data_IF_199418825733
#
_entry.id   IF_199418825733
#
_cell.length_a   1.000
_cell.length_b   1.000
_cell.length_c   1.000
_cell.angle_alpha   90.00
_cell.angle_beta   90.00
_cell.angle_gamma   90.00
#
_symmetry.space_group_name_H-M   'P 1'
#
loop_
_entity.id
_entity.type
_entity.pdbx_description
1 polymer ?
#
# COMPACT_ATOMS: atom_id res chain seq x y z
N UNK A 1 65.18 0.29 31.88
CA UNK A 1 65.34 1.37 31.41
C UNK A 1 63.96 1.46 30.15
N UNK A 2 63.11 1.99 30.43
CA UNK A 2 61.80 2.01 29.19
C UNK A 2 62.57 3.40 28.41
N UNK A 3 62.56 3.02 26.96
CA UNK A 3 63.27 4.20 25.92
C UNK A 3 62.07 5.30 26.50
N UNK A 4 62.00 6.92 26.29
CA UNK A 4 61.52 7.96 25.83
C UNK A 4 61.21 7.81 24.50
N UNK A 5 59.67 7.95 24.65
CA UNK A 5 59.13 7.75 23.15
C UNK A 5 60.04 9.11 21.87
N UNK A 6 60.25 9.06 20.83
CA UNK A 6 60.89 10.27 19.88
C UNK A 6 59.70 11.53 19.86
N UNK A 7 59.68 12.49 19.64
CA UNK A 7 58.86 13.35 19.59
C UNK A 7 57.37 13.44 18.11
N UNK A 8 58.50 12.76 17.14
CA UNK A 8 57.86 12.27 15.95
C UNK A 8 56.60 10.91 16.25
N UNK A 9 57.16 9.81 17.52
CA UNK A 9 56.51 8.99 17.69
C UNK A 9 55.13 9.34 18.45
N UNK A 10 55.53 10.46 19.55
CA UNK A 10 54.43 11.10 20.18
C UNK A 10 53.41 11.58 19.64
N UNK A 11 53.90 12.23 18.38
CA UNK A 11 53.03 12.78 17.27
C UNK A 11 52.31 11.89 16.82
N UNK A 12 52.67 10.72 16.12
CA UNK A 12 51.82 9.42 15.30
C UNK A 12 50.78 9.06 16.57
N UNK A 13 51.17 8.69 17.78
CA UNK A 13 50.24 8.10 18.62
C UNK A 13 49.40 9.29 18.75
N UNK A 14 49.44 10.97 19.01
CA UNK A 14 48.33 11.64 19.42
C UNK A 14 47.29 11.43 18.17
N UNK A 15 48.57 11.51 16.42
CA UNK A 15 47.19 11.17 15.26
C UNK A 15 46.18 10.11 15.54
N UNK A 16 46.75 9.05 15.59
CA UNK A 16 46.61 7.80 15.83
C UNK A 16 45.30 7.52 16.57
N UNK A 17 45.54 8.29 17.93
CA UNK A 17 44.59 8.51 19.08
C UNK A 17 43.10 9.60 18.72
N UNK A 18 43.67 10.94 17.55
CA UNK A 18 42.47 11.60 17.86
C UNK A 18 41.84 11.21 16.30
N UNK A 19 42.30 10.45 15.35
CA UNK A 19 41.62 9.33 13.95
C UNK A 19 40.80 8.86 15.48
N UNK A 20 41.23 7.59 16.07
CA UNK A 20 40.48 6.75 16.53
C UNK A 20 39.00 7.34 17.73
N UNK A 21 39.55 8.77 18.29
CA UNK A 21 38.43 8.94 19.08
C UNK A 21 37.57 9.92 18.20
N UNK A 22 37.91 10.01 16.95
CA UNK A 22 37.02 10.51 15.56
C UNK A 22 35.96 9.55 15.20
N UNK A 23 36.52 8.36 15.13
CA UNK A 23 35.90 7.61 14.76
C UNK A 23 34.70 6.38 15.70
N UNK A 24 35.59 6.87 16.73
CA UNK A 24 34.35 5.94 17.75
C UNK A 24 33.40 7.07 17.90
N UNK A 25 33.24 8.53 18.19
CA UNK A 25 32.53 9.52 18.28
C UNK A 25 31.57 9.66 16.91
N UNK A 26 32.22 10.00 16.20
CA UNK A 26 31.10 9.53 14.84
C UNK A 26 30.21 8.45 14.27
N UNK A 27 31.22 7.12 15.11
CA UNK A 27 30.81 5.95 14.14
C UNK A 27 29.44 5.23 14.26
N UNK A 28 28.96 5.92 15.87
CA UNK A 28 27.18 5.48 15.95
C UNK A 28 26.17 6.46 14.94
N UNK A 29 26.70 7.66 14.32
CA UNK A 29 25.84 8.70 13.40
C UNK A 29 25.99 8.37 11.80
N UNK A 30 26.82 7.05 11.15
CA UNK A 30 27.01 7.27 9.99
C UNK A 30 26.09 6.08 9.27
N UNK A 31 25.59 5.31 9.44
CA UNK A 31 24.88 4.48 9.28
C UNK A 31 23.66 4.55 9.94
N UNK A 32 22.53 5.35 9.50
CA UNK A 32 20.81 4.49 9.71
C UNK A 32 20.62 3.77 8.78
N UNK A 33 20.12 2.50 9.63
CA UNK A 33 20.02 1.23 9.03
C UNK A 33 18.89 0.94 7.68
N UNK A 34 19.25 0.50 6.77
CA UNK A 34 17.92 0.80 5.31
C UNK A 34 16.75 0.68 5.94
N UNK A 35 16.26 -0.20 6.46
CA UNK A 35 14.79 -0.71 6.90
C UNK A 35 14.42 0.93 7.94
N UNK A 36 15.18 1.23 8.85
CA UNK A 36 14.44 2.19 9.08
C UNK A 36 14.59 4.04 8.90
N UNK A 37 15.43 3.96 7.24
CA UNK A 37 15.33 4.97 6.69
C UNK A 37 13.79 4.80 5.50
N UNK A 38 14.05 3.93 4.94
CA UNK A 38 12.35 3.24 4.73
C UNK A 38 11.35 3.60 5.26
N UNK A 39 11.45 2.76 6.18
CA UNK A 39 10.27 3.21 7.22
C UNK A 39 9.80 4.74 7.63
N UNK A 40 10.82 5.32 7.94
CA UNK A 40 10.84 6.80 8.11
C UNK A 40 10.02 7.40 6.74
N UNK A 41 11.07 6.98 5.71
CA UNK A 41 10.09 7.60 4.29
C UNK A 41 8.49 7.51 4.12
N UNK A 42 8.14 6.33 4.29
CA UNK A 42 6.82 5.69 4.44
C UNK A 42 5.94 6.50 5.17
N UNK A 43 6.21 6.54 6.63
CA UNK A 43 5.59 7.23 7.50
C UNK A 43 5.11 8.45 7.35
N UNK A 44 6.32 9.26 6.86
CA UNK A 44 6.05 10.48 6.38
C UNK A 44 4.87 10.34 5.21
N UNK A 45 4.91 9.65 4.46
CA UNK A 45 3.93 10.02 3.27
C UNK A 45 2.35 9.23 3.68
N UNK A 46 2.61 7.97 4.55
CA UNK A 46 1.47 7.49 4.79
C UNK A 46 0.60 7.70 6.41
N UNK A 47 1.43 8.09 7.78
CA UNK A 47 1.45 8.03 8.76
C UNK A 47 1.39 9.08 9.50
N UNK A 48 2.42 10.03 9.32
CA UNK A 48 2.43 11.47 9.41
C UNK A 48 1.36 12.50 9.46
N UNK A 49 0.33 12.66 8.48
CA UNK A 49 -0.64 13.24 8.59
C UNK A 49 -2.00 13.36 9.66
N UNK A 50 -1.85 11.68 10.33
CA UNK A 50 -2.46 11.60 11.67
C UNK A 50 -1.83 11.62 13.00
N UNK A 51 -0.39 10.97 12.75
CA UNK A 51 0.08 10.57 14.36
C UNK A 51 1.45 11.85 14.48
N UNK A 52 1.78 12.44 13.11
CA UNK A 52 2.81 13.91 13.67
C UNK A 52 3.83 13.44 13.52
N UNK A 53 5.13 14.00 12.85
CA UNK A 53 6.17 13.13 12.18
C UNK A 53 7.29 13.31 13.97
N UNK A 54 7.07 13.09 14.74
CA UNK A 54 7.41 12.31 16.12
C UNK A 54 6.39 11.52 16.96
N UNK A 55 5.34 11.23 16.20
CA UNK A 55 4.59 10.19 16.74
C UNK A 55 3.97 10.90 17.88
N UNK A 56 3.47 12.33 18.35
CA UNK A 56 3.29 12.50 19.88
C UNK A 56 1.82 12.76 19.36
N UNK A 57 1.16 12.60 20.57
CA UNK A 57 -0.17 13.04 20.60
C UNK A 57 -0.75 14.62 20.38
N UNK A 58 -1.80 14.70 19.49
CA UNK A 58 -1.43 16.08 19.08
C UNK A 58 -0.83 16.92 17.92
N UNK A 59 0.12 16.35 17.25
CA UNK A 59 1.05 16.97 16.58
C UNK A 59 0.50 16.47 14.63
N UNK A 60 -0.55 15.62 14.58
CA UNK A 60 -0.72 15.12 13.34
C UNK A 60 -1.93 15.91 12.62
N UNK A 61 -1.96 16.49 11.56
CA UNK A 61 -2.80 17.45 10.87
C UNK A 61 -4.32 17.16 11.00
N UNK A 62 -4.31 15.67 11.20
CA UNK A 62 -5.86 15.82 11.49
C UNK A 62 -6.01 14.95 12.70
N UNK A 63 -5.31 15.31 13.58
CA UNK A 63 -5.12 15.01 14.87
C UNK A 63 -6.62 15.30 15.37
N UNK A 64 -7.19 16.21 15.69
CA UNK A 64 -8.35 17.33 16.41
C UNK A 64 -9.70 16.53 15.87
N UNK A 65 -9.47 16.54 14.33
CA UNK A 65 -10.52 16.38 13.30
C UNK A 65 -11.41 15.03 13.49
N UNK A 66 -10.09 13.96 13.90
CA UNK A 66 -10.32 12.74 14.14
C UNK A 66 -11.04 12.45 15.69
N UNK A 67 -10.46 13.68 16.81
CA UNK A 67 -10.66 13.25 18.20
C UNK A 67 -11.83 13.95 18.75
N UNK A 68 -13.16 12.87 18.98
CA UNK A 68 -14.22 13.43 18.74
C UNK A 68 -15.05 12.21 20.25
N UNK A 69 -16.22 12.42 20.61
CA UNK A 69 -17.05 11.44 21.43
C UNK A 69 -17.17 10.33 21.07
N UNK A 70 -16.97 10.21 19.51
CA UNK A 70 -17.63 8.97 19.35
C UNK A 70 -15.98 7.71 18.51
N UNK A 71 -14.86 8.40 18.34
CA UNK A 71 -13.94 7.76 18.00
C UNK A 71 -12.52 8.20 18.65
N UNK A 72 -11.91 7.01 19.17
CA UNK A 72 -10.69 7.00 20.23
C UNK A 72 -9.54 7.88 19.07
N UNK A 73 -8.70 9.10 19.60
CA UNK A 73 -8.03 9.54 18.42
C UNK A 73 -6.65 8.79 18.10
N UNK A 74 -6.26 9.24 17.22
CA UNK A 74 -4.93 8.23 16.96
C UNK A 74 -4.07 8.16 18.26
N UNK A 75 -3.58 7.29 18.26
CA UNK A 75 -2.88 6.64 18.80
C UNK A 75 -1.16 7.31 18.94
N UNK A 76 -0.60 7.51 20.24
CA UNK A 76 0.83 8.60 20.64
C UNK A 76 1.60 7.01 20.53
N UNK A 77 1.81 7.05 19.01
CA UNK A 77 3.39 6.69 18.82
C UNK A 77 4.89 6.76 19.85
N UNK A 78 4.79 7.79 20.33
CA UNK A 78 6.04 7.76 20.96
C UNK A 78 6.26 7.48 22.52
N UNK A 79 4.57 7.12 23.24
CA UNK A 79 5.08 6.39 24.34
C UNK A 79 5.22 5.27 24.48
N UNK A 80 6.40 5.53 25.46
CA UNK A 80 7.11 4.42 25.70
C UNK A 80 7.08 3.10 26.76
N UNK A 81 5.92 3.72 27.40
CA UNK A 81 5.33 2.38 27.95
C UNK A 81 4.12 1.42 26.94
N UNK A 82 4.32 1.61 25.78
CA UNK A 82 3.64 0.83 25.19
C UNK A 82 4.91 0.34 24.13
N UNK A 83 5.59 0.45 24.02
CA UNK A 83 7.56 0.04 23.64
C UNK A 83 7.63 -1.60 24.31
N UNK A 84 7.49 -1.24 25.29
CA UNK A 84 7.30 -2.91 25.83
C UNK A 84 6.06 -3.90 26.22
N UNK A 85 4.93 -3.02 25.79
CA UNK A 85 3.90 -3.86 26.11
C UNK A 85 3.20 -4.40 24.84
N UNK A 86 3.62 -4.02 23.49
CA UNK A 86 2.72 -4.41 22.62
C UNK A 86 3.91 -5.16 21.44
N UNK A 87 3.77 -6.60 21.09
CA UNK A 87 4.60 -7.23 19.89
C UNK A 87 5.33 -6.24 18.55
N UNK A 88 6.10 -6.55 18.44
CA UNK A 88 6.19 -6.36 16.44
C UNK A 88 5.67 -6.59 15.33
N UNK A 89 4.95 -7.82 16.09
CA UNK A 89 3.59 -8.75 15.16
C UNK A 89 2.44 -8.31 15.31
N UNK A 90 2.32 -7.28 16.72
CA UNK A 90 1.42 -6.55 16.99
C UNK A 90 1.20 -5.48 16.21
N UNK A 91 2.29 -4.88 16.35
CA UNK A 91 1.96 -3.43 15.47
C UNK A 91 1.66 -3.58 13.65
N UNK A 92 2.76 -4.81 13.61
CA UNK A 92 3.03 -5.59 12.13
C UNK A 92 0.85 -5.81 11.77
N UNK A 93 0.15 -6.51 12.64
CA UNK A 93 -1.02 -6.84 12.22
C UNK A 93 -2.08 -5.54 12.42
N UNK A 94 -2.00 -4.55 12.93
CA UNK A 94 -2.20 -3.21 13.45
C UNK A 94 -2.04 -2.38 11.59
N UNK A 95 -1.32 -2.62 11.08
CA UNK A 95 -0.88 -1.71 10.48
C UNK A 95 -1.66 -2.85 8.51
N UNK A 96 -1.69 -4.40 8.44
CA UNK A 96 -1.70 -5.22 7.92
C UNK A 96 -2.95 -6.29 7.62
N UNK A 97 -3.96 -4.98 8.22
CA UNK A 97 -5.06 -5.78 8.65
C UNK A 97 -5.75 -6.24 7.21
N UNK A 98 -6.78 -6.86 7.48
CA UNK A 98 -8.20 -7.37 6.20
C UNK A 98 -8.79 -6.34 6.00
N UNK A 99 -9.17 -5.50 4.75
CA UNK A 99 -10.18 -4.59 4.81
C UNK A 99 -11.55 -5.53 4.97
N UNK A 100 -12.33 -5.26 6.36
CA UNK A 100 -13.33 -5.22 6.20
C UNK A 100 -14.56 -4.50 5.64
N UNK A 101 -15.62 -4.88 5.27
CA UNK A 101 -16.86 -4.46 4.34
C UNK A 101 -17.74 -3.79 5.72
N UNK A 102 -17.25 -2.03 5.30
CA UNK A 102 -18.29 -1.36 6.15
C UNK A 102 -20.22 -1.32 5.96
N UNK A 103 -20.56 -2.26 4.23
CA UNK A 103 -21.74 -1.91 4.50
C UNK A 103 -22.36 -3.04 4.99
N UNK A 104 -21.54 -4.23 5.69
CA UNK A 104 -21.93 -5.00 6.57
C UNK A 104 -21.94 -4.73 8.16
N UNK A 105 -23.66 -4.78 8.15
CA UNK A 105 -24.19 -4.41 9.54
C UNK A 105 -23.35 -4.90 10.73
N UNK A 106 -23.06 -6.23 10.68
CA UNK A 106 -22.29 -6.98 11.69
C UNK A 106 -20.81 -6.27 11.76
N UNK A 107 -20.44 -5.72 11.48
CA UNK A 107 -18.99 -5.01 11.14
C UNK A 107 -19.36 -3.55 12.01
N UNK A 108 -20.40 -2.99 11.67
CA UNK A 108 -20.83 -1.73 12.58
C UNK A 108 -21.20 -1.67 13.61
N UNK A 109 -21.96 -3.06 14.37
CA UNK A 109 -22.09 -3.34 15.43
C UNK A 109 -21.27 -3.20 16.65
N UNK A 110 -20.14 -4.07 16.14
CA UNK A 110 -19.02 -4.74 16.89
C UNK A 110 -18.44 -3.25 18.04
N UNK A 111 -18.39 -3.02 18.92
CA UNK A 111 -17.75 -2.38 20.00
C UNK A 111 -16.59 -2.73 19.93
N UNK A 112 -15.72 -4.14 19.93
CA UNK A 112 -14.66 -4.02 20.25
C UNK A 112 -13.51 -3.50 18.38
N UNK A 113 -14.68 -3.32 18.18
CA UNK A 113 -13.94 -2.78 16.41
C UNK A 113 -13.94 -1.14 15.77
N UNK A 114 -14.42 -0.45 17.03
CA UNK A 114 -14.75 1.11 16.72
C UNK A 114 -13.70 1.45 16.89
N UNK A 115 -12.13 1.23 17.16
CA UNK A 115 -10.98 1.76 17.62
C UNK A 115 -10.16 1.66 15.99
N UNK A 116 -10.73 1.03 14.85
CA UNK A 116 -10.10 0.50 13.50
C UNK A 116 -10.55 1.02 12.61
N UNK A 117 -12.03 2.14 12.64
CA UNK A 117 -12.46 2.75 11.45
C UNK A 117 -11.61 3.91 10.80
N UNK A 118 -10.91 4.06 11.51
CA UNK A 118 -9.98 5.62 10.76
C UNK A 118 -8.94 5.22 10.25
N UNK A 119 -8.03 4.69 10.81
CA UNK A 119 -6.35 4.17 10.88
C UNK A 119 -7.24 3.38 9.29
N UNK A 120 -6.53 3.59 8.01
CA UNK A 120 -6.48 2.98 6.89
C UNK A 120 -5.42 1.40 6.62
N UNK A 121 -5.87 0.02 6.29
CA UNK A 121 -5.44 -0.61 5.90
C UNK A 121 -4.65 -0.42 4.95
N UNK A 122 -2.98 -0.97 5.38
CA UNK A 122 -2.09 -1.03 4.19
C UNK A 122 -1.59 -2.06 3.83
N UNK A 123 -2.20 -3.44 3.83
CA UNK A 123 -2.16 -4.53 3.62
C UNK A 123 -2.11 -4.73 1.78
N UNK A 124 -2.56 -3.86 1.47
CA UNK A 124 -3.17 -4.11 0.11
C UNK A 124 -2.43 -2.76 -1.25
N UNK A 125 -1.84 -2.16 -0.23
CA UNK A 125 -0.70 -0.92 -0.69
C UNK A 125 1.03 -0.94 -0.55
N UNK A 126 1.04 -1.54 0.38
CA UNK A 126 2.26 -1.95 0.86
C UNK A 126 3.00 -3.26 0.65
N UNK A 127 4.39 -3.87 0.36
CA UNK A 127 4.73 -4.83 0.39
C UNK A 127 5.20 -5.14 2.29
N UNK A 128 5.10 -6.71 2.47
CA UNK A 128 4.98 -7.17 3.73
C UNK A 128 6.71 -6.41 4.56
N UNK A 129 7.36 -6.65 3.63
CA UNK A 129 8.76 -5.69 3.75
C UNK A 129 8.78 -4.51 4.09
N UNK A 130 8.02 -3.46 2.94
CA UNK A 130 7.99 -2.23 3.78
C UNK A 130 6.40 -1.87 4.81
N UNK A 131 6.06 -2.52 5.56
CA UNK A 131 5.28 -2.41 6.57
C UNK A 131 5.69 -3.16 7.85
N UNK A 132 6.89 -4.08 7.39
CA UNK A 132 8.01 -4.32 8.50
C UNK A 132 9.16 -3.10 8.86
N UNK A 133 9.52 -2.64 7.53
CA UNK A 133 9.98 -1.18 7.81
C UNK A 133 9.24 0.04 8.67
N UNK A 134 8.02 0.16 8.21
CA UNK A 134 7.26 0.89 9.58
C UNK A 134 7.42 0.78 10.63
N UNK A 135 7.04 -0.98 10.87
CA UNK A 135 7.01 -1.22 12.26
C UNK A 135 8.31 -1.03 13.30
N UNK A 136 9.59 -1.53 12.35
CA UNK A 136 11.02 -0.42 13.00
C UNK A 136 11.22 0.83 12.86
N UNK A 137 10.25 1.54 12.10
CA UNK A 137 10.34 3.13 12.37
C UNK A 137 9.31 3.47 14.01
N UNK A 138 8.16 2.70 13.57
CA UNK A 138 7.58 3.10 15.30
C UNK A 138 8.21 2.40 16.42
N UNK A 139 8.96 1.61 15.96
CA UNK A 139 9.60 0.79 17.22
C UNK A 139 10.80 1.89 17.85
N UNK A 140 11.41 2.70 16.85
CA UNK A 140 12.25 3.78 16.88
C UNK A 140 11.77 5.49 17.80
N UNK A 141 10.36 5.00 17.28
CA UNK A 141 9.29 6.26 17.92
C UNK A 141 8.95 5.80 19.95
N UNK A 142 8.69 4.95 19.63
CA UNK A 142 8.27 4.67 20.87
C UNK A 142 9.88 4.56 22.61
N UNK A 143 10.75 4.13 21.61
CA UNK A 143 11.82 3.93 22.01
C UNK A 143 12.33 2.35 22.42
N UNK A 144 11.30 1.48 21.63
CA UNK A 144 11.50 -0.45 21.81
C UNK A 144 12.25 -0.28 21.24
N UNK A 145 12.81 -1.85 21.14
CA UNK A 145 13.61 -2.36 20.29
C UNK A 145 12.87 -3.31 19.35
N UNK A 146 13.38 -3.31 18.34
CA UNK A 146 13.28 -3.87 17.26
C UNK A 146 13.56 -5.47 16.95
N UNK A 147 12.75 -6.27 17.00
CA UNK A 147 13.15 -8.02 17.15
C UNK A 147 13.28 -8.55 15.66
N UNK A 148 12.18 -8.11 15.57
CA UNK A 148 11.64 -9.18 13.87
C UNK A 148 12.91 -9.35 12.92
N UNK A 149 13.27 -10.58 12.46
CA UNK A 149 14.07 -11.06 11.50
C UNK A 149 13.69 -10.87 10.09
N UNK A 150 13.63 -9.54 9.63
CA UNK A 150 13.61 -9.53 8.36
C UNK A 150 13.87 -10.79 7.30
N UNK A 151 14.94 -10.33 7.43
CA UNK A 151 16.33 -11.30 6.45
C UNK A 151 15.94 -12.36 6.63
N UNK A 152 15.74 -13.42 8.00
CA UNK A 152 15.68 -14.73 7.52
C UNK A 152 14.48 -15.29 7.60
N UNK A 153 13.36 -14.12 7.59
CA UNK A 153 11.72 -13.92 6.78
C UNK A 153 12.12 -14.48 5.33
N UNK A 154 12.97 -13.28 4.67
CA UNK A 154 13.54 -13.27 3.29
C UNK A 154 13.83 -14.78 2.73
N UNK A 155 14.46 -15.13 3.43
CA UNK A 155 15.43 -15.98 2.92
C UNK A 155 14.01 -17.61 3.64
N UNK A 156 13.56 -17.68 4.23
CA UNK A 156 12.73 -18.39 4.54
C UNK A 156 11.76 -18.90 3.26
N UNK A 157 11.17 -18.04 2.87
CA UNK A 157 10.31 -17.63 1.98
C UNK A 157 10.76 -17.68 0.63
N UNK A 158 12.44 -17.51 0.39
CA UNK A 158 12.86 -18.10 -1.01
C UNK A 158 13.30 -19.46 -1.03
N UNK A 159 13.72 -19.85 0.49
CA UNK A 159 13.76 -21.38 0.11
C UNK A 159 12.53 -21.99 -0.35
N UNK A 160 11.70 -21.51 0.68
CA UNK A 160 10.13 -22.59 0.23
C UNK A 160 9.50 -22.49 -1.44
N UNK A 161 10.29 -21.12 -1.88
CA UNK A 161 9.97 -21.25 -3.16
C UNK A 161 10.84 -21.83 -4.18
N UNK A 162 11.72 -21.99 -3.63
CA UNK A 162 12.40 -22.73 -4.93
C UNK A 162 12.51 -24.18 -4.68
N UNK A 163 11.93 -24.79 -3.28
CA UNK A 163 11.73 -26.01 -3.09
C UNK A 163 10.37 -26.35 -3.44
N UNK A 164 9.43 -25.90 -3.33
CA UNK A 164 8.25 -26.13 -4.10
C UNK A 164 8.00 -25.85 -5.60
N UNK A 165 9.09 -25.02 -6.18
CA UNK A 165 9.24 -25.41 -7.52
C UNK A 165 9.53 -26.44 -8.18
N UNK A 166 10.75 -26.86 -7.33
CA UNK A 166 11.41 -28.27 -7.58
C UNK A 166 10.68 -29.51 -7.64
N UNK A 167 9.54 -29.34 -6.52
CA UNK A 167 8.77 -30.01 -6.27
C UNK A 167 8.22 -30.33 -7.30
N UNK A 168 7.11 -29.44 -7.73
CA UNK A 168 6.45 -29.01 -8.83
C UNK A 168 6.91 -29.36 -10.02
N UNK A 169 8.23 -29.34 -10.67
CA UNK A 169 9.24 -30.11 -11.66
C UNK A 169 8.77 -31.31 -11.75
N UNK A 170 9.51 -31.72 -10.43
CA UNK A 170 9.68 -33.34 -10.57
C UNK A 170 8.36 -34.21 -10.70
N UNK A 171 7.18 -33.59 -10.15
CA UNK A 171 5.47 -34.20 -10.15
C UNK A 171 5.27 -33.71 -11.68
N UNK A 172 5.59 -32.90 -11.96
CA UNK A 172 5.10 -32.72 -13.62
C UNK A 172 5.97 -33.52 -14.75
N UNK A 173 7.38 -33.80 -14.35
CA UNK A 173 7.96 -34.41 -15.03
C UNK A 173 7.32 -36.19 -14.81
N UNK A 174 6.94 -36.29 -13.61
CA UNK A 174 6.28 -37.83 -13.42
C UNK A 174 4.91 -38.01 -14.29
N UNK A 175 4.00 -37.13 -13.88
CA UNK A 175 2.77 -37.10 -14.98
C UNK A 175 3.48 -37.35 -16.11
N UNK A 176 4.14 -36.50 -17.03
CA UNK A 176 4.56 -36.62 -18.15
C UNK A 176 4.47 -38.09 -18.75
N UNK A 177 5.59 -38.49 -18.12
CA UNK A 177 6.19 -40.37 -17.94
C UNK A 177 5.17 -41.03 -17.75
N UNK A 178 4.36 -40.88 -16.61
CA UNK A 178 3.34 -41.29 -16.69
C UNK A 178 2.16 -41.93 -17.62
N UNK A 179 1.75 -40.56 -18.42
CA UNK A 179 1.01 -40.11 -19.63
C UNK A 179 1.36 -40.93 -20.89
N UNK A 180 2.78 -40.63 -20.83
CA UNK A 180 3.34 -41.47 -21.97
C UNK A 180 3.48 -43.13 -21.63
N UNK A 181 3.44 -43.57 -20.37
CA UNK A 181 3.41 -44.78 -20.61
C UNK A 181 1.65 -45.57 -20.83
N UNK A 182 0.99 -44.76 -20.03
CA UNK A 182 -0.72 -45.14 -20.28
C UNK A 182 -0.91 -44.96 -21.95
N UNK A 183 -0.36 -44.26 -22.65
CA UNK A 183 -0.33 -44.06 -23.75
C UNK A 183 0.05 -44.71 -24.94
N UNK A 184 1.53 -45.17 -24.73
CA UNK A 184 1.96 -46.39 -25.39
C UNK A 184 1.04 -47.62 -25.06
N UNK A 185 0.45 -47.85 -23.76
CA UNK A 185 -0.14 -49.15 -23.34
C UNK A 185 -1.71 -49.33 -24.41
N UNK A 186 -2.17 -48.04 -24.39
CA UNK A 186 -3.46 -47.83 -24.84
C UNK A 186 -2.94 -48.00 -26.31
N UNK A 187 -2.38 -47.41 -27.02
CA UNK A 187 -1.96 -48.01 -28.83
C UNK A 187 -1.43 -48.89 -28.73
N UNK A 188 -0.67 -49.82 -27.94
CA UNK A 188 -0.40 -51.76 -27.91
C UNK A 188 -1.65 -52.33 -27.71
N UNK A 189 -2.71 -51.74 -27.14
CA UNK A 189 -4.03 -52.83 -26.53
C UNK A 189 -5.12 -52.36 -27.81
N UNK A 190 -5.12 -51.06 -28.37
CA UNK A 190 -5.85 -50.75 -29.37
C UNK A 190 -5.26 -51.77 -30.67
N UNK A 191 -4.11 -51.78 -31.04
CA UNK A 191 -3.35 -52.01 -32.34
C UNK A 191 -3.76 -53.80 -32.01
N UNK A 192 -3.43 -54.70 -30.71
CA UNK A 192 -3.42 -55.74 -30.18
C UNK A 192 -5.39 -56.35 -30.78
N UNK A 193 -6.08 -55.34 -30.82
CA UNK A 193 -7.88 -55.57 -30.56
C UNK A 193 -7.62 -55.17 -31.92
N UNK A 194 -7.40 -54.69 -32.58
CA UNK A 194 -7.50 -54.59 -34.12
C UNK A 194 -6.81 -55.63 -34.97
N UNK A 195 -5.79 -56.19 -34.10
CA UNK A 195 -5.07 -57.62 -35.04
C UNK A 195 -6.32 -58.92 -34.73
N UNK A 196 -6.59 -58.78 -33.75
CA UNK A 196 -7.82 -59.96 -32.99
C UNK A 196 -9.15 -59.73 -33.78
N UNK A 197 -9.37 -58.51 -34.59
CA UNK A 197 -10.94 -58.43 -35.11
C UNK A 197 -12.06 -57.81 -34.34
N UNK A 198 -11.39 -57.54 -33.27
CA UNK A 198 -12.21 -56.54 -32.54
C UNK A 198 -12.45 -55.45 -32.76
N UNK A 199 -13.87 -55.05 -33.41
CA UNK A 199 -14.24 -53.77 -33.73
C UNK A 199 -14.46 -52.57 -33.02
N UNK A 200 -15.23 -53.55 -31.60
CA UNK A 200 -16.25 -52.56 -30.16
C UNK A 200 -14.88 -52.75 -29.08
N UNK A 201 -14.08 -52.38 -29.39
CA UNK A 201 -12.78 -52.35 -28.40
C UNK A 201 -12.81 -51.27 -28.06
N UNK A 202 -13.72 -50.70 -26.52
CA UNK A 202 -13.06 -49.02 -25.81
C UNK A 202 -12.54 -49.94 -24.40
N UNK A 203 -11.24 -48.73 -25.07
CA UNK A 203 -10.38 -48.76 -24.11
C UNK A 203 -10.90 -48.15 -22.69
N UNK A 204 -10.31 -48.68 -21.31
CA UNK A 204 -10.20 -48.52 -20.02
C UNK A 204 -9.67 -47.13 -19.27
N UNK A 205 -10.87 -45.74 -18.90
CA UNK A 205 -10.43 -44.92 -18.32
C UNK A 205 -8.76 -45.18 -17.57
N UNK A 206 -8.38 -44.87 -17.36
CA UNK A 206 -7.08 -45.09 -16.58
C UNK A 206 -6.66 -43.54 -15.88
N UNK A 207 -6.96 -43.11 -15.10
CA UNK A 207 -6.72 -42.33 -13.69
C UNK A 207 -5.20 -42.42 -13.35
N UNK A 208 -4.41 -41.34 -13.57
CA UNK A 208 -2.98 -41.33 -12.87
C UNK A 208 -3.06 -40.76 -11.47
N UNK A 209 -3.01 -41.53 -10.70
CA UNK A 209 -1.83 -41.07 -9.40
C UNK A 209 -1.29 -39.61 -9.24
N UNK A 210 -0.34 -39.76 -10.89
CA UNK A 210 0.65 -38.73 -10.63
C UNK A 210 -0.26 -37.03 -10.89
N UNK A 211 -1.31 -37.41 -11.10
CA UNK A 211 -2.11 -35.95 -11.66
C UNK A 211 -2.36 -35.00 -10.81
N UNK A 212 -2.68 -35.89 -9.50
CA UNK A 212 -3.38 -35.55 -8.12
C UNK A 212 -2.15 -35.00 -7.41
N UNK A 213 -0.99 -35.66 -7.38
CA UNK A 213 0.49 -35.44 -7.09
C UNK A 213 1.21 -34.04 -7.58
N UNK A 214 0.54 -33.96 -9.10
CA UNK A 214 1.30 -32.67 -9.68
C UNK A 214 0.20 -31.37 -9.36
N UNK A 215 -1.08 -31.76 -9.37
CA UNK A 215 -2.08 -30.34 -9.14
C UNK A 215 -1.46 -30.07 -7.90
N UNK A 216 -1.22 -30.93 -6.80
CA UNK A 216 -1.29 -30.56 -5.59
C UNK A 216 0.24 -29.70 -5.57
N UNK A 217 0.95 -30.37 -5.83
CA UNK A 217 2.76 -29.43 -6.07
C UNK A 217 2.47 -27.83 -6.65
N UNK A 218 1.78 -28.20 -7.34
CA UNK A 218 1.72 -26.97 -8.08
C UNK A 218 1.00 -25.91 -7.04
N UNK A 219 -0.35 -26.38 -6.50
CA UNK A 219 -0.52 -25.64 -5.81
C UNK A 219 0.10 -25.26 -4.67
N UNK A 220 0.76 -25.74 -4.57
CA UNK A 220 1.88 -25.45 -2.66
C UNK A 220 3.37 -24.49 -3.49
N UNK A 221 3.26 -24.33 -4.85
CA UNK A 221 4.16 -23.84 -5.57
C UNK A 221 3.68 -22.35 -5.86
N UNK A 222 2.35 -22.12 -6.13
CA UNK A 222 1.32 -21.19 -6.59
C UNK A 222 1.43 -20.28 -5.06
N UNK A 223 1.18 -20.70 -3.93
CA UNK A 223 1.29 -20.34 -2.86
C UNK A 223 2.31 -19.52 -1.87
N UNK A 224 3.79 -20.80 -2.31
CA UNK A 224 5.53 -19.75 -1.92
C UNK A 224 5.43 -18.63 -2.40
N UNK A 225 4.95 -19.04 -4.31
CA UNK A 225 5.31 -17.80 -4.48
C UNK A 225 4.39 -16.56 -4.60
N UNK A 226 3.30 -17.08 -3.92
CA UNK A 226 2.04 -15.07 -3.88
C UNK A 226 2.88 -15.02 -2.17
N UNK A 227 3.04 -15.79 -1.24
CA UNK A 227 3.87 -15.74 -0.17
C UNK A 227 4.84 -14.42 0.10
N UNK A 228 5.62 -15.03 -1.35
CA UNK A 228 7.33 -14.29 -1.45
C UNK A 228 7.03 -13.11 -2.27
N UNK A 229 5.86 -12.97 -3.20
CA UNK A 229 5.61 -11.85 -4.19
C UNK A 229 4.78 -10.95 -3.28
N UNK A 230 4.07 -11.37 -2.04
CA UNK A 230 3.84 -9.96 -1.36
C UNK A 230 4.98 -10.21 -0.28
N UNK A 231 5.53 -10.66 0.09
CA UNK A 231 6.72 -9.74 0.93
C UNK A 231 7.38 -9.11 0.25
N UNK A 232 7.72 -9.44 -0.76
CA UNK A 232 9.08 -8.29 -1.54
C UNK A 232 8.48 -7.76 -2.62
N UNK A 233 7.18 -7.27 -3.11
CA UNK A 233 6.49 -6.53 -4.15
C UNK A 233 5.01 -5.98 -3.53
N UNK A 234 5.33 -4.64 -4.07
CA UNK A 234 3.41 -4.44 -3.41
C UNK A 234 2.62 -4.91 -4.35
N UNK A 235 1.73 -5.20 -3.28
CA UNK A 235 0.30 -5.34 -4.68
C UNK A 235 -0.08 -4.59 -5.68
N UNK A 236 -0.40 -5.14 -6.67
CA UNK A 236 -0.69 -4.22 -8.09
C UNK A 236 -3.00 -4.56 -7.69
N UNK A 237 -3.17 -3.40 -7.10
CA UNK A 237 -4.49 -3.69 -7.10
C UNK A 237 -4.72 -2.46 -8.44
N UNK A 238 -5.68 -3.06 -9.40
CA UNK A 238 -6.15 -2.14 -10.30
C UNK A 238 -7.34 -1.90 -9.65
N UNK A 239 -7.70 -0.84 -9.79
CA UNK A 239 -9.07 -0.49 -9.40
C UNK A 239 -9.31 0.65 -10.54
N UNK A 240 -10.75 -0.12 -11.13
CA UNK A 240 -11.25 0.66 -12.90
C UNK A 240 -11.15 2.12 -12.09
N UNK A 241 -10.68 3.04 -13.04
CA UNK A 241 -10.92 4.76 -13.03
C UNK A 241 -11.53 5.34 -13.99
N UNK A 242 -12.32 5.52 -14.14
CA UNK A 242 -12.68 6.24 -15.31
C UNK A 242 -11.62 7.11 -15.92
N UNK A 243 -11.50 7.03 -17.51
CA UNK A 243 -10.18 7.35 -18.41
C UNK A 243 -10.86 8.55 -18.46
N UNK A 244 -10.15 9.46 -18.05
CA UNK A 244 -10.48 10.67 -17.86
C UNK A 244 -8.90 11.62 -18.44
N UNK A 245 -8.07 10.57 -19.78
CA UNK A 245 -7.00 10.69 -20.22
C UNK A 245 -7.63 11.63 -22.26
N UNK A 246 -7.02 12.80 -22.23
CA UNK A 246 -7.61 13.64 -22.79
C UNK A 246 -5.92 14.10 -24.06
N UNK A 247 -5.98 14.09 -25.28
CA UNK A 247 -5.19 14.82 -25.98
C UNK A 247 -4.87 16.71 -25.22
N UNK A 248 -3.76 17.27 -25.63
CA UNK A 248 -3.84 18.54 -25.16
C UNK A 248 -4.66 19.85 -25.20
N UNK A 249 -5.33 19.25 -27.26
CA UNK A 249 -5.88 19.88 -27.65
C UNK A 249 -7.69 19.84 -27.31
N UNK A 250 -7.72 18.75 -27.07
CA UNK A 250 -8.64 18.36 -26.24
C UNK A 250 -9.04 18.83 -25.06
N UNK A 251 -8.29 18.66 -24.10
CA UNK A 251 -8.41 19.30 -22.58
C UNK A 251 -8.70 20.22 -22.79
N UNK A 252 -7.71 21.37 -23.91
CA UNK A 252 -8.05 23.13 -23.89
C UNK A 252 -9.37 23.23 -24.01
N UNK A 253 -10.26 22.60 -24.95
CA UNK A 253 -11.52 22.69 -25.39
C UNK A 253 -12.70 22.15 -23.95
N UNK A 254 -12.08 21.34 -23.05
CA UNK A 254 -12.36 20.88 -22.02
C UNK A 254 -12.60 22.04 -20.99
N UNK A 255 -11.04 22.79 -20.76
CA UNK A 255 -11.65 23.29 -19.72
C UNK A 255 -11.96 24.67 -20.24
N UNK A 256 -11.84 25.51 -21.31
CA UNK A 256 -12.94 26.17 -21.62
C UNK A 256 -14.69 26.25 -20.99
N UNK A 257 -14.94 24.74 -21.93
CA UNK A 257 -16.16 24.93 -21.44
C UNK A 257 -16.50 24.16 -20.24
N UNK A 258 -15.89 24.09 -19.30
CA UNK A 258 -15.91 23.17 -18.18
C UNK A 258 -16.03 24.49 -17.09
N UNK A 259 -15.46 25.37 -17.40
CA UNK A 259 -15.20 26.93 -16.96
C UNK A 259 -16.49 27.81 -17.10
N UNK A 260 -17.10 27.96 -18.34
CA UNK A 260 -18.54 27.90 -18.93
C UNK A 260 -20.14 26.98 -18.08
N UNK A 261 -19.53 26.27 -18.00
CA UNK A 261 -20.45 24.74 -17.03
C UNK A 261 -20.50 25.55 -15.90
N UNK A 262 -19.38 25.50 -15.31
CA UNK A 262 -19.03 25.82 -13.50
C UNK A 262 -19.53 27.36 -13.44
N UNK A 263 -19.64 28.21 -14.34
CA UNK A 263 -20.05 29.62 -14.08
C UNK A 263 -21.80 29.73 -14.44
N UNK A 264 -22.03 29.22 -15.87
CA UNK A 264 -23.42 29.38 -16.03
C UNK A 264 -24.33 28.74 -16.43
N UNK A 265 -24.16 27.01 -16.77
CA UNK A 265 -24.75 26.07 -16.30
C UNK A 265 -25.28 25.58 -14.96
N UNK A 266 -24.43 25.08 -14.46
CA UNK A 266 -24.22 24.12 -13.00
C UNK A 266 -24.21 25.15 -11.99
N UNK A 267 -23.86 26.72 -11.73
CA UNK A 267 -23.68 27.57 -11.13
C UNK A 267 -22.77 27.53 -9.63
N UNK A 268 -21.95 26.78 -9.68
CA UNK A 268 -20.80 25.97 -8.73
C UNK A 268 -20.32 27.29 -8.03
N UNK A 269 -20.09 28.28 -8.86
CA UNK A 269 -19.67 29.87 -7.86
C UNK A 269 -20.99 30.45 -7.44
N UNK A 270 -21.94 29.87 -7.22
CA UNK A 270 -23.15 30.53 -6.06
C UNK A 270 -22.81 30.11 -5.22
N UNK A 271 -21.90 28.78 -4.48
CA UNK A 271 -21.13 28.11 -3.38
C UNK A 271 -20.02 27.89 -3.24
N UNK A 272 -19.85 27.75 -4.23
CA UNK A 272 -17.78 28.08 -4.51
C UNK A 272 -17.47 29.12 -4.40
N UNK A 273 -16.08 29.59 -4.00
CA UNK A 273 -15.28 30.79 -4.09
C UNK A 273 -13.99 30.28 -5.09
N UNK A 274 -13.67 31.55 -6.06
CA UNK A 274 -12.62 31.43 -6.75
C UNK A 274 -11.77 32.81 -6.58
N UNK A 275 -10.53 33.03 -6.28
CA UNK A 275 -10.08 34.54 -6.06
C UNK A 275 -10.73 35.47 -6.16
N UNK A 276 -11.10 34.78 -4.38
CA UNK A 276 -12.37 35.72 -3.63
C UNK A 276 -13.31 36.03 -4.20
N UNK A 277 -14.23 35.40 -5.41
CA UNK A 277 -15.64 35.78 -6.37
C UNK A 277 -16.49 34.22 -6.11
N UNK A 278 -17.68 34.54 -5.47
CA UNK A 278 -18.26 33.38 -5.78
C UNK A 278 -19.00 33.50 -3.90
N UNK A 279 -19.54 32.44 -3.91
CA UNK A 279 -20.36 31.97 -2.54
C UNK A 279 -19.23 31.36 -1.39
N UNK A 280 -20.07 31.71 -0.28
CA UNK A 280 -18.90 31.11 0.86
C UNK A 280 -19.79 30.08 1.52
N UNK A 281 -21.20 28.99 0.81
CA UNK A 281 -21.37 27.92 1.59
C UNK A 281 -20.40 26.47 1.00
N UNK A 282 -19.36 26.71 -0.23
CA UNK A 282 -18.73 25.52 -0.18
C UNK A 282 -17.02 26.31 -0.47
N UNK A 283 -16.57 24.99 -0.38
CA UNK A 283 -15.12 25.54 0.21
C UNK A 283 -14.57 26.27 -1.11
N UNK A 284 -13.52 26.80 -1.04
CA UNK A 284 -12.78 27.63 -1.73
C UNK A 284 -12.20 26.32 -2.76
N UNK A 285 -11.73 26.61 -4.16
CA UNK A 285 -11.73 26.10 -5.32
C UNK A 285 -10.36 26.53 -5.42
N UNK A 286 -9.36 27.58 -5.17
CA UNK A 286 -8.59 28.12 -5.91
C UNK A 286 -7.29 26.85 -6.24
N UNK A 287 -7.13 25.92 -5.12
CA UNK A 287 -5.98 25.04 -5.10
C UNK A 287 -6.53 23.65 -5.61
N UNK A 288 -7.96 23.43 -6.29
CA UNK A 288 -8.51 22.46 -6.40
C UNK A 288 -7.84 21.39 -7.16
N UNK A 289 -7.14 22.12 -8.18
CA UNK A 289 -6.32 21.20 -9.19
C UNK A 289 -4.75 20.70 -8.77
N UNK A 290 -4.63 21.19 -7.65
CA UNK A 290 -3.12 20.94 -6.37
C UNK A 290 -3.62 20.07 -5.36
N UNK A 291 -5.14 20.21 -5.02
CA UNK A 291 -4.86 19.45 -3.56
C UNK A 291 -5.55 18.06 -3.83
N UNK A 292 -6.52 17.92 -5.10
CA UNK A 292 -7.32 17.09 -5.16
C UNK A 292 -6.72 16.52 -6.51
N UNK A 293 -7.06 14.60 -6.56
CA UNK A 293 -6.99 13.67 -8.12
C UNK A 293 -8.07 14.45 -8.85
N UNK A 294 -7.78 14.23 -10.14
CA UNK A 294 -8.78 14.51 -11.41
C UNK A 294 -9.89 13.50 -11.33
N UNK A 295 -9.98 12.26 -10.89
CA UNK A 295 -10.87 11.30 -10.92
C UNK A 295 -11.85 11.65 -9.36
N UNK A 296 -11.18 11.69 -8.83
CA UNK A 296 -11.92 12.34 -7.39
C UNK A 296 -12.74 13.20 -7.35
N UNK A 297 -12.21 14.59 -8.25
CA UNK A 297 -13.32 15.20 -8.63
C UNK A 297 -14.33 15.19 -9.58
N UNK A 298 -14.03 14.13 -10.61
CA UNK A 298 -15.16 13.46 -11.37
C UNK A 298 -16.04 12.86 -10.55
N UNK A 299 -15.93 11.99 -9.69
CA UNK A 299 -17.12 11.09 -9.08
C UNK A 299 -17.47 11.82 -8.00
N UNK A 300 -16.91 12.69 -8.04
CA UNK A 300 -17.35 13.98 -6.72
C UNK A 300 -18.19 14.56 -7.14
N UNK A 301 -18.45 15.14 -8.24
CA UNK A 301 -19.30 16.42 -8.64
C UNK A 301 -20.36 15.52 -9.77
N UNK A 302 -20.19 14.04 -10.29
CA UNK A 302 -20.87 13.26 -10.55
C UNK A 302 -21.91 12.99 -9.47
N UNK A 303 -21.72 12.37 -8.70
CA UNK A 303 -22.64 11.92 -7.95
C UNK A 303 -21.96 12.29 -6.00
N UNK A 304 -21.88 13.48 -5.51
CA UNK A 304 -21.30 13.55 -4.22
C UNK A 304 -22.18 12.77 -2.82
N UNK A 305 -23.39 12.64 -3.07
CA UNK A 305 -23.95 11.52 -2.26
C UNK A 305 -22.94 10.36 -1.36
N UNK A 306 -23.13 9.91 -2.72
CA UNK A 306 -22.23 8.33 -3.04
C UNK A 306 -20.99 8.33 -2.28
N UNK A 307 -20.15 9.32 -2.32
CA UNK A 307 -18.86 9.45 -1.85
C UNK A 307 -18.94 9.64 -0.13
N UNK A 308 -19.94 10.91 -0.09
CA UNK A 308 -20.04 11.88 1.55
C UNK A 308 -21.70 11.69 1.47
N UNK A 309 -22.51 10.50 2.26
CA UNK A 309 -23.81 10.29 2.46
C UNK A 309 -24.51 12.12 2.85
N UNK A 310 -24.10 12.62 3.98
CA UNK A 310 -24.70 13.56 4.29
C UNK A 310 -24.13 15.25 4.21
N UNK A 311 -23.57 14.85 2.62
CA UNK A 311 -22.94 16.09 2.10
C UNK A 311 -23.43 17.17 1.67
N UNK A 312 -23.39 18.41 2.18
CA UNK A 312 -24.27 19.94 1.70
C UNK A 312 -24.34 19.90 0.15
N UNK A 313 -23.24 19.53 -0.34
CA UNK A 313 -22.89 19.88 -2.15
C UNK A 313 -24.57 18.85 -2.63
N UNK A 314 -24.98 19.12 -3.63
CA UNK A 314 -26.23 18.74 -3.82
C UNK A 314 -25.63 17.68 -5.14
N UNK A 315 -26.45 16.96 -5.60
CA UNK A 315 -26.33 16.02 -6.82
C UNK A 315 -26.93 17.50 -7.53
N UNK A 316 -26.01 18.12 -8.71
CA UNK A 316 -26.58 18.67 -9.94
C UNK A 316 -27.09 17.57 -11.00
N UNK A 317 -26.58 16.77 -11.44
CA UNK A 317 -27.15 15.80 -12.45
C UNK A 317 -26.48 15.80 -13.56
N UNK A 318 -24.75 16.06 -12.93
CA UNK A 318 -23.73 16.38 -14.38
C UNK A 318 -24.06 15.00 -15.39
N UNK A 319 -23.53 15.33 -16.58
CA UNK A 319 -23.34 14.15 -17.51
C UNK A 319 -21.93 13.85 -17.29
N UNK A 320 -21.49 12.60 -18.11
CA UNK A 320 -20.30 12.52 -18.14
C UNK A 320 -19.62 13.26 -18.60
N UNK A 321 -19.80 13.86 -19.66
CA UNK A 321 -19.23 14.64 -20.64
C UNK A 321 -19.06 16.39 -19.84
N UNK A 322 -20.02 16.93 -19.43
CA UNK A 322 -19.98 18.08 -18.14
C UNK A 322 -19.20 17.78 -17.39
N UNK A 323 -19.08 16.72 -16.79
CA UNK A 323 -18.32 16.28 -15.44
C UNK A 323 -17.03 16.19 -15.82
N UNK A 324 -16.33 15.85 -17.20
CA UNK A 324 -15.01 15.62 -17.20
C UNK A 324 -14.46 17.17 -17.94
N UNK A 325 -15.47 17.92 -17.94
CA UNK A 325 -15.61 19.33 -19.09
C UNK A 325 -14.81 20.50 -17.10
N UNK A 326 -16.06 20.21 -16.24
CA UNK A 326 -15.68 20.79 -14.76
C UNK A 326 -14.54 20.33 -14.87
N UNK A 327 -14.18 19.24 -14.64
CA UNK A 327 -12.98 18.51 -13.81
C UNK A 327 -11.94 19.05 -14.49
N UNK A 328 -11.49 19.19 -15.76
CA UNK A 328 -10.36 19.41 -16.84
C UNK A 328 -10.44 21.23 -15.92
N UNK A 329 -11.44 21.95 -16.00
CA UNK A 329 -11.25 23.31 -15.38
C UNK A 329 -10.94 23.28 -14.31
N UNK A 330 -11.67 22.24 -13.31
CA UNK A 330 -11.02 22.75 -11.95
C UNK A 330 -9.39 22.30 -11.88
N UNK A 331 -9.20 21.16 -12.66
CA UNK A 331 -7.40 21.21 -12.64
C UNK A 331 -6.65 21.91 -12.73
N UNK A 332 -7.29 23.35 -13.66
CA UNK A 332 -6.38 24.53 -14.04
C UNK A 332 -6.06 25.58 -12.46
N UNK A 333 -6.94 25.30 -11.38
CA UNK A 333 -7.33 25.59 -10.14
C UNK A 333 -5.95 25.19 -9.27
N UNK A 334 -4.70 25.96 -9.76
CA UNK A 334 -3.27 25.93 -9.10
C UNK A 334 -2.68 26.63 -8.10
N UNK A 335 -3.48 27.88 -7.41
CA UNK A 335 -2.73 28.91 -6.97
C UNK A 335 -1.99 28.22 -5.70
N UNK A 336 -0.43 29.41 -5.77
CA UNK A 336 -0.14 29.00 -4.61
C UNK A 336 -0.27 28.97 -3.17
N UNK A 337 0.52 27.91 -2.28
CA UNK A 337 0.13 27.73 -0.80
C UNK A 337 0.04 29.60 -0.11
N UNK A 338 -1.24 29.64 0.36
CA UNK A 338 -1.09 30.54 1.45
C UNK A 338 -0.16 30.52 2.32
N UNK A 339 0.09 31.96 2.32
CA UNK A 339 1.47 32.15 3.42
C UNK A 339 0.98 32.51 5.00
N UNK A 340 -0.71 32.03 5.28
CA UNK A 340 -1.24 32.08 6.25
C UNK A 340 -2.56 30.94 6.74
N UNK A 341 -2.10 30.05 7.33
CA UNK A 341 -3.74 28.85 7.12
C UNK A 341 -4.76 29.41 7.31
N UNK A 342 -5.53 29.06 6.25
CA UNK A 342 -6.86 29.11 5.71
C UNK A 342 -8.04 28.75 6.95
N UNK A 343 -8.53 29.34 7.86
CA UNK A 343 -8.78 29.23 8.98
C UNK A 343 -9.95 27.98 8.34
N UNK A 344 -10.08 27.33 8.98
CA UNK A 344 -11.56 26.05 8.84
C UNK A 344 -12.48 27.33 9.26
N UNK A 345 -13.57 27.71 8.97
CA UNK A 345 -14.64 28.18 9.18
C UNK A 345 -15.15 27.49 9.84
N UNK A 346 -15.62 27.40 11.07
CA UNK A 346 -16.46 27.25 12.27
C UNK A 346 -17.97 27.06 11.46
#
# INVERSE_FOLDING_TARGET
MRGVPTIRQAWVWSVLLVIGMFFFVNGCAIFEDEHTAKGKKLYRHYCMHCHGESGRQGEGFNWDSLSNMEFPPPKDLSDSSMGSSISDKDIFNAISRDMKDTSDPKVIEDVEYFGVATMPTFKYTLSEMEIWSLVRYVRSLHGGDFTFDVEGRRQLLESELETTKQEMEVATQALEAAEAKRDAELEAAEAAAEAAGDEDFEAEEIELPEEEVAAKASMRYTEAKNAFERFAKRPKVTVARPDLKTTDEERAVLEKEGKHLYINKYGCNSCHRIQGQGGLVGPELDRAGFRLNDTWIYEWILYPQGIKKHTRMPNLGLNDHDARAVTAYLETLRAPKPDEPVLSQE
#
